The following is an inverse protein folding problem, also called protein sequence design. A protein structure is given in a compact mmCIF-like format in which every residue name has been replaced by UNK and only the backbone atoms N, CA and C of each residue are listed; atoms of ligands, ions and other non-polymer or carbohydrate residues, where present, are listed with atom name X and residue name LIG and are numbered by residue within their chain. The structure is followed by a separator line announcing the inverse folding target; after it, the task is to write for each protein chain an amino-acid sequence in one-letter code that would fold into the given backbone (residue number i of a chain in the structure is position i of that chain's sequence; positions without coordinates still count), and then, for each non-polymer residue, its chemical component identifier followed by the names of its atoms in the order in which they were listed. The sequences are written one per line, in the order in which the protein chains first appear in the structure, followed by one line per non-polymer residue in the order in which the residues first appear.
data_IF_069242237932
#
_entry.id   IF_069242237932
#
_cell.length_a   1.000
_cell.length_b   1.000
_cell.length_c   1.000
_cell.angle_alpha   90.00
_cell.angle_beta   90.00
_cell.angle_gamma   90.00
#
_symmetry.space_group_name_H-M   'P 1'
#
loop_
_entity.id
_entity.type
_entity.pdbx_description
1 polymer ?
#
# COMPACT_ATOMS: atom_id res chain seq x y z
N UNK A 1 2.64 -11.69 -17.25
CA UNK A 1 3.71 -10.98 -17.75
C UNK A 1 3.72 -9.11 -17.02
N UNK A 2 4.62 -8.87 -15.98
CA UNK A 2 4.61 -7.52 -16.33
C UNK A 2 4.61 -6.50 -17.24
N UNK A 3 4.16 -5.90 -18.00
CA UNK A 3 4.11 -4.96 -18.99
C UNK A 3 4.41 -3.48 -18.63
N UNK A 4 4.54 -2.53 -17.89
CA UNK A 4 4.82 -1.65 -16.78
C UNK A 4 5.08 -1.35 -15.76
N UNK A 5 6.29 -0.28 -15.41
CA UNK A 5 6.55 0.06 -14.16
C UNK A 5 6.78 1.04 -13.78
N UNK A 6 5.92 1.70 -12.68
CA UNK A 6 6.16 2.86 -12.19
C UNK A 6 7.36 3.21 -11.64
N UNK A 7 8.15 4.23 -12.36
CA UNK A 7 9.72 4.65 -11.18
C UNK A 7 9.35 5.23 -9.72
N UNK A 8 10.34 4.91 -9.06
CA UNK A 8 10.39 5.04 -7.22
C UNK A 8 10.41 6.33 -7.26
N UNK A 9 11.04 7.15 -7.79
CA UNK A 9 11.68 8.05 -7.83
C UNK A 9 13.30 7.76 -7.13
N UNK A 10 13.47 7.07 -7.22
CA UNK A 10 15.08 6.57 -6.85
C UNK A 10 15.16 5.51 -8.02
N UNK A 11 16.30 5.96 -8.87
CA UNK A 11 17.09 5.43 -9.71
C UNK A 11 17.66 3.98 -9.46
N UNK A 12 18.67 4.15 -7.84
CA UNK A 12 19.29 3.22 -7.34
C UNK A 12 17.90 2.02 -7.00
N UNK A 13 17.01 2.49 -6.58
CA UNK A 13 16.14 1.58 -6.01
C UNK A 13 15.57 0.72 -7.44
N UNK A 14 14.82 1.78 -8.35
CA UNK A 14 14.47 1.22 -9.32
C UNK A 14 15.38 0.06 -10.08
N UNK A 15 16.52 0.32 -10.32
CA UNK A 15 17.69 -0.75 -10.53
C UNK A 15 18.01 -1.71 -9.92
N UNK A 16 17.92 -1.67 -8.45
CA UNK A 16 17.41 -2.89 -7.55
C UNK A 16 16.58 -3.61 -7.96
N UNK A 17 15.03 -3.20 -8.14
CA UNK A 17 14.13 -3.96 -8.39
C UNK A 17 13.96 -5.03 -9.33
N UNK A 18 14.28 -4.12 -10.44
CA UNK A 18 14.43 -4.63 -11.80
C UNK A 18 16.02 -5.17 -12.18
N UNK A 19 16.46 -5.58 -11.54
CA UNK A 19 18.16 -6.51 -11.61
C UNK A 19 18.97 -5.39 -12.54
N UNK A 20 18.97 -4.19 -12.93
CA UNK A 20 20.29 -3.44 -13.38
C UNK A 20 19.12 -2.68 -14.23
N UNK A 21 17.75 -2.72 -14.82
CA UNK A 21 16.91 -2.24 -15.61
C UNK A 21 16.23 -1.27 -14.53
N UNK A 22 16.83 0.25 -14.92
CA UNK A 22 15.73 1.15 -14.36
C UNK A 22 14.48 1.31 -14.23
N UNK A 23 13.71 0.62 -13.88
CA UNK A 23 12.32 0.48 -14.33
C UNK A 23 11.01 0.78 -12.83
N UNK A 24 11.06 0.53 -12.26
CA UNK A 24 10.54 0.91 -10.76
C UNK A 24 9.49 -0.50 -10.09
N UNK A 25 8.60 0.18 -9.54
CA UNK A 25 7.34 -0.78 -9.06
C UNK A 25 6.79 -1.76 -10.09
N UNK A 26 5.86 -2.60 -9.93
CA UNK A 26 5.43 -3.31 -11.13
C UNK A 26 3.77 -3.24 -10.81
N UNK A 27 3.17 -2.33 -12.64
CA UNK A 27 1.97 -1.97 -12.28
C UNK A 27 1.18 -3.45 -12.75
N UNK A 28 -0.19 -3.59 -12.39
CA UNK A 28 -1.08 -4.65 -12.24
C UNK A 28 -1.00 -5.39 -11.07
N UNK A 29 -0.01 -4.90 -10.20
CA UNK A 29 0.34 -5.57 -8.86
C UNK A 29 0.06 -5.37 -7.68
N UNK A 30 0.38 -5.64 -6.62
CA UNK A 30 0.08 -5.22 -5.03
C UNK A 30 1.91 -5.13 -4.73
N UNK A 31 2.31 -4.03 -4.52
CA UNK A 31 3.77 -3.50 -3.98
C UNK A 31 2.98 -3.07 -2.18
N UNK A 32 4.09 -3.61 -1.49
CA UNK A 32 4.38 -3.03 -0.20
C UNK A 32 5.08 -2.05 0.47
N UNK A 33 5.20 -1.45 0.36
CA UNK A 33 6.14 -0.42 1.16
C UNK A 33 6.40 -0.09 2.61
N UNK A 34 7.31 -0.88 3.87
CA UNK A 34 7.12 -0.88 4.93
C UNK A 34 8.21 -0.59 5.41
N UNK A 35 8.38 -0.05 6.71
CA UNK A 35 9.90 0.78 7.56
C UNK A 35 9.02 1.63 8.89
N UNK A 36 9.76 1.85 9.54
CA UNK A 36 9.63 2.29 10.75
C UNK A 36 9.34 3.74 10.58
N UNK A 37 8.63 4.36 11.44
CA UNK A 37 8.36 5.49 11.35
C UNK A 37 9.41 7.20 11.18
N UNK A 38 8.64 7.80 10.18
CA UNK A 38 9.87 9.08 9.26
C UNK A 38 11.28 8.04 9.11
N UNK A 39 10.66 7.16 8.09
CA UNK A 39 11.57 6.45 7.31
C UNK A 39 11.56 6.68 5.63
N UNK A 40 10.53 7.89 5.45
CA UNK A 40 10.10 8.18 3.82
C UNK A 40 8.80 7.35 3.15
N UNK A 41 8.65 6.69 3.47
CA UNK A 41 7.49 5.63 2.82
C UNK A 41 6.65 6.76 2.12
N UNK A 42 5.76 7.60 2.83
CA UNK A 42 4.95 8.57 2.39
C UNK A 42 5.31 9.43 1.31
N UNK A 43 6.82 9.90 1.62
CA UNK A 43 7.48 10.55 0.46
C UNK A 43 7.31 9.88 -0.86
N UNK A 44 8.06 8.64 -0.80
CA UNK A 44 7.93 7.52 -1.58
C UNK A 44 7.17 7.27 -2.68
N UNK A 45 5.92 7.22 -1.67
CA UNK A 45 4.64 6.84 -2.52
C UNK A 45 4.08 8.02 -3.34
N UNK A 46 4.34 9.37 -2.72
CA UNK A 46 3.93 10.59 -3.48
C UNK A 46 5.01 10.83 -4.68
N UNK A 47 6.02 10.31 -4.43
CA UNK A 47 6.87 10.03 -5.76
C UNK A 47 6.62 9.18 -7.05
N UNK A 48 5.89 7.93 -6.24
CA UNK A 48 5.45 7.00 -7.55
C UNK A 48 4.58 7.50 -8.24
N UNK A 49 3.02 8.39 -6.82
CA UNK A 49 2.26 8.87 -7.51
C UNK A 49 2.63 9.84 -8.47
N UNK A 50 3.10 11.10 -8.34
CA UNK A 50 3.38 11.73 -9.53
C UNK A 50 3.97 10.98 -11.42
N UNK A 51 4.79 9.72 -10.83
CA UNK A 51 5.52 8.95 -11.69
C UNK A 51 3.98 8.50 -12.36
N UNK A 52 3.09 8.12 -11.58
CA UNK A 52 2.03 7.43 -11.94
C UNK A 52 1.00 8.44 -13.01
N UNK A 53 0.92 9.78 -12.62
CA UNK A 53 0.31 10.82 -13.30
C UNK A 53 1.11 11.04 -14.28
N UNK A 54 2.41 10.94 -14.72
CA UNK A 54 3.21 11.25 -16.26
C UNK A 54 2.78 10.27 -16.83
N UNK A 55 2.47 8.87 -16.74
CA UNK A 55 1.83 7.99 -17.17
C UNK A 55 0.72 7.66 -17.29
N UNK A 56 -0.11 8.55 -17.15
CA UNK A 56 -1.70 8.38 -17.51
C UNK A 56 -2.86 7.67 -16.38
N UNK A 57 -1.87 7.81 -15.60
CA UNK A 57 -2.80 6.64 -14.38
C UNK A 57 -3.15 7.61 -13.36
N UNK A 58 -4.35 7.29 -12.69
CA UNK A 58 -5.25 8.14 -11.82
C UNK A 58 -4.93 7.44 -11.00
N UNK A 59 -5.00 8.58 -9.66
CA UNK A 59 -4.18 8.27 -8.33
C UNK A 59 -5.27 8.50 -7.39
N UNK A 60 -5.75 7.52 -6.59
CA UNK A 60 -6.48 7.77 -5.62
C UNK A 60 -5.57 7.35 -4.34
N UNK A 61 -5.35 8.22 -3.12
CA UNK A 61 -4.96 8.08 -1.91
C UNK A 61 -5.64 8.34 -0.69
N UNK A 62 -5.96 6.89 0.25
CA UNK A 62 -6.39 6.73 0.67
C UNK A 62 -5.78 6.79 2.31
N UNK A 63 -6.20 7.90 2.94
CA UNK A 63 -5.03 8.22 4.24
C UNK A 63 -6.15 8.02 5.66
N UNK A 64 -5.36 7.02 6.39
CA UNK A 64 -5.66 7.07 7.71
C UNK A 64 -5.25 7.69 9.08
N UNK A 65 -4.03 8.38 8.48
CA UNK A 65 -3.27 9.56 9.82
C UNK A 65 -3.98 10.62 9.56
N UNK A 66 -4.71 11.08 8.28
CA UNK A 66 -4.96 12.56 8.31
C UNK A 66 -3.69 13.74 8.22
N UNK A 67 -2.48 13.23 7.55
CA UNK A 67 -1.25 14.09 7.67
C UNK A 67 -0.64 14.50 6.14
N UNK A 68 -2.18 14.60 5.40
CA UNK A 68 -1.84 15.03 3.84
C UNK A 68 -1.29 16.34 4.30
N UNK A 69 -0.41 16.93 3.71
CA UNK A 69 0.23 17.86 3.31
C UNK A 69 0.33 18.37 2.00
N UNK A 70 -0.53 18.80 1.10
CA UNK A 70 -0.84 19.40 -0.52
C UNK A 70 0.47 19.50 -0.50
N UNK A 71 1.54 20.15 0.09
CA UNK A 71 2.76 21.04 -0.28
C UNK A 71 3.81 20.22 -0.59
N UNK A 72 3.92 18.77 0.56
CA UNK A 72 4.33 18.15 0.71
C UNK A 72 4.15 17.12 -0.62
N UNK A 73 3.23 16.73 -0.93
CA UNK A 73 3.34 15.87 -2.32
C UNK A 73 3.74 17.16 -3.45
N UNK A 74 3.62 17.95 -4.16
CA UNK A 74 3.96 18.93 -4.68
C UNK A 74 5.87 18.97 -5.07
N UNK A 75 5.93 19.29 -3.78
CA UNK A 75 7.67 18.81 -3.58
C UNK A 75 8.02 17.48 -4.30
N UNK A 76 6.70 16.79 -3.66
CA UNK A 76 7.43 15.42 -4.24
C UNK A 76 7.38 14.72 -5.80
N UNK A 77 6.76 15.88 -6.25
CA UNK A 77 6.46 16.04 -7.67
C UNK A 77 4.82 15.20 -7.95
N UNK A 78 4.03 15.10 -6.91
CA UNK A 78 2.95 14.94 -7.09
C UNK A 78 1.55 15.97 -7.32
N UNK A 79 0.93 15.86 -8.05
CA UNK A 79 0.10 17.22 -8.97
C UNK A 79 -1.12 16.30 -7.66
N UNK A 80 -1.16 17.43 -6.40
CA UNK A 80 -2.82 17.36 -5.33
C UNK A 80 -3.94 17.27 -6.16
N UNK A 81 -4.00 17.86 -6.90
CA UNK A 81 -5.15 18.80 -7.87
C UNK A 81 -5.75 17.46 -8.72
N UNK A 82 -4.71 16.84 -9.07
CA UNK A 82 -5.50 15.30 -9.86
C UNK A 82 -5.09 14.39 -9.24
N UNK A 83 -5.25 14.64 -7.71
CA UNK A 83 -5.32 13.11 -6.98
C UNK A 83 -6.60 13.51 -6.26
N UNK A 84 -7.41 12.04 -6.36
CA UNK A 84 -8.20 11.81 -5.51
C UNK A 84 -8.05 11.19 -4.14
N UNK A 85 -8.12 12.22 -3.26
CA UNK A 85 -8.04 11.99 -1.71
C UNK A 85 -9.21 11.77 -1.01
N UNK A 86 -9.15 10.61 -0.18
CA UNK A 86 -10.22 9.97 0.67
C UNK A 86 -9.50 9.76 1.65
N UNK A 87 -9.88 9.92 3.12
CA UNK A 87 -9.94 9.07 4.37
C UNK A 87 -10.16 7.59 4.02
N UNK A 88 -9.16 6.43 5.18
CA UNK A 88 -9.59 5.45 5.20
C UNK A 88 -10.06 4.96 6.22
N UNK A 89 -11.36 5.28 6.18
CA UNK A 89 -12.22 5.18 7.53
C UNK A 89 -12.48 3.63 7.83
N UNK A 90 -12.26 2.33 6.93
CA UNK A 90 -12.16 1.03 7.71
C UNK A 90 -11.51 0.32 6.65
N UNK A 91 -10.74 -1.08 6.74
CA UNK A 91 -10.01 -1.78 6.61
C UNK A 91 -11.30 -2.16 4.96
N UNK A 92 -12.77 -2.56 5.08
CA UNK A 92 -13.48 -2.82 4.71
C UNK A 92 -13.78 -1.73 3.52
N UNK A 93 -14.25 -0.45 4.07
CA UNK A 93 -14.66 0.54 3.31
C UNK A 93 -13.51 0.78 2.04
N UNK A 94 -11.94 0.78 2.46
CA UNK A 94 -10.74 0.80 1.26
C UNK A 94 -11.18 -0.02 0.46
N UNK A 95 -11.23 -1.70 0.81
CA UNK A 95 -11.16 -1.99 -0.34
C UNK A 95 -12.50 -2.40 -1.04
N UNK A 96 -13.31 -2.02 -0.64
CA UNK A 96 -15.08 -1.80 -1.43
C UNK A 96 -14.69 -0.40 -2.13
N UNK A 97 -14.38 0.63 -2.15
CA UNK A 97 -13.92 1.49 -2.87
C UNK A 97 -13.32 1.33 -3.93
N UNK A 98 -12.09 0.52 -3.75
CA UNK A 98 -11.01 -0.02 -5.08
C UNK A 98 -12.03 -0.66 -5.86
N UNK A 99 -12.78 -1.69 -6.00
CA UNK A 99 -13.72 -2.24 -6.36
C UNK A 99 -14.67 -1.65 -6.71
N UNK A 100 -15.36 -0.90 -6.32
CA UNK A 100 -16.08 0.15 -6.97
C UNK A 100 -15.80 1.15 -7.91
N UNK A 101 -14.50 2.28 -7.69
CA UNK A 101 -13.90 2.74 -8.64
C UNK A 101 -13.48 1.98 -9.95
N UNK A 102 -12.72 0.66 -9.62
CA UNK A 102 -12.89 -0.48 -10.66
C UNK A 102 -13.55 -0.67 -11.43
N UNK A 103 -14.72 -1.03 -10.88
CA UNK A 103 -15.83 -1.62 -11.74
C UNK A 103 -17.03 -0.74 -12.33
N UNK A 104 -16.60 0.79 -11.98
CA UNK A 104 -17.53 1.93 -12.11
C UNK A 104 -16.92 2.33 -14.10
N UNK A 105 -15.33 2.37 -13.51
CA UNK A 105 -14.61 3.04 -14.74
C UNK A 105 -13.41 1.65 -15.27
N UNK A 106 -14.09 0.98 -15.87
CA UNK A 106 -13.11 -0.27 -16.83
C UNK A 106 -11.78 0.33 -17.33
N UNK A 107 -11.62 1.32 -17.68
CA UNK A 107 -11.03 1.99 -18.74
C UNK A 107 -9.77 2.35 -17.67
N UNK A 108 -10.25 3.14 -16.82
CA UNK A 108 -9.28 3.84 -16.28
C UNK A 108 -8.05 3.00 -15.61
N UNK A 109 -6.73 3.27 -15.77
CA UNK A 109 -5.63 2.62 -15.25
C UNK A 109 -5.83 3.83 -13.43
N UNK A 110 -5.77 2.95 -12.92
CA UNK A 110 -5.66 3.72 -11.52
C UNK A 110 -4.27 2.82 -10.83
N UNK A 111 -3.77 3.81 -9.37
CA UNK A 111 -3.04 4.28 -8.36
C UNK A 111 -3.68 4.23 -7.15
N UNK A 112 -3.86 3.10 -6.69
CA UNK A 112 -4.34 3.14 -5.21
C UNK A 112 -3.23 2.83 -4.38
N UNK A 113 -2.79 4.46 -3.75
CA UNK A 113 -2.15 4.16 -2.27
C UNK A 113 -2.81 4.40 -1.20
N UNK A 114 -2.46 3.23 -0.17
CA UNK A 114 -3.37 3.20 1.24
C UNK A 114 -1.96 3.43 2.11
N UNK A 115 -2.25 4.39 2.96
CA UNK A 115 -1.25 4.70 3.82
C UNK A 115 -2.01 5.24 5.27
N UNK A 116 -1.92 4.39 6.60
CA UNK A 116 -1.05 3.05 6.21
C UNK A 116 -2.39 2.27 6.98
N UNK A 117 -1.87 0.97 5.97
CA UNK A 117 -2.60 -0.73 6.68
C UNK A 117 -2.93 -0.71 8.34
N UNK A 118 -1.64 -0.44 8.95
CA UNK A 118 -1.33 -0.60 9.88
C UNK A 118 -2.16 0.58 10.79
N UNK A 119 -2.69 1.90 10.60
CA UNK A 119 -3.65 2.39 11.23
C UNK A 119 -5.10 2.68 10.63
N UNK A 120 -5.40 1.38 9.85
CA UNK A 120 -6.60 1.51 9.75
C UNK A 120 -7.30 0.56 10.74
N UNK A 121 -8.58 0.46 11.13
CA UNK A 121 -9.47 -0.39 12.15
C UNK A 121 -10.22 -0.95 10.65
N UNK A 122 -10.72 -2.13 11.21
CA UNK A 122 -11.69 -3.03 10.50
C UNK A 122 -12.87 -1.97 11.18
N UNK A 123 -14.16 -2.55 10.63
CA UNK A 123 -15.38 -2.15 11.15
C UNK A 123 -15.50 -2.38 12.26
N UNK A 124 -15.54 -4.39 12.53
CA UNK A 124 -15.58 -4.77 14.08
C UNK A 124 -14.36 -4.20 15.33
N UNK A 125 -13.75 -3.23 14.84
CA UNK A 125 -12.69 -2.91 15.55
C UNK A 125 -13.13 -1.53 15.96
N UNK A 126 -13.93 -0.63 15.24
CA UNK A 126 -14.63 0.59 15.61
C UNK A 126 -16.15 0.43 16.29
N UNK A 127 -17.08 -0.69 15.66
CA UNK A 127 -18.14 -1.69 16.75
C UNK A 127 -17.79 -2.07 18.00
N UNK A 128 -16.60 -2.20 18.23
CA UNK A 128 -16.69 -2.92 19.28
C UNK A 128 -16.20 -2.38 20.46
N UNK A 129 -16.06 -2.63 21.44
CA UNK A 129 -15.31 -2.05 22.74
C UNK A 129 -14.35 -2.44 22.60
N UNK A 130 -13.61 -1.39 23.95
CA UNK A 130 -11.54 -1.32 23.31
C UNK A 130 -11.15 -2.99 24.04
N UNK A 131 -11.92 -3.66 24.05
CA UNK A 131 -11.28 -5.13 24.07
C UNK A 131 -9.76 -5.63 23.69
N UNK A 132 -8.81 -5.39 23.70
CA UNK A 132 -7.72 -5.61 22.06
C UNK A 132 -7.81 -7.73 21.94
N UNK A 133 -8.67 -8.27 23.09
CA UNK A 133 -8.49 -9.88 22.22
C UNK A 133 -9.79 -10.18 21.41
N UNK A 134 -10.65 -8.99 21.20
CA UNK A 134 -11.76 -9.19 20.38
C UNK A 134 -11.50 -9.09 18.62
N UNK A 135 -10.44 -8.00 18.75
CA UNK A 135 -9.83 -7.61 17.40
C UNK A 135 -8.68 -8.76 16.23
N UNK A 136 -7.81 -9.30 17.47
CA UNK A 136 -6.76 -9.72 17.01
C UNK A 136 -6.74 -10.85 15.56
N UNK A 137 -6.97 -10.85 14.90
CA UNK A 137 -6.86 -11.49 13.52
C UNK A 137 -8.15 -11.04 12.49
N UNK A 138 -8.84 -10.03 12.86
CA UNK A 138 -9.87 -9.51 11.80
C UNK A 138 -9.27 -9.15 10.80
N UNK A 139 -7.97 -8.19 10.40
CA UNK A 139 -7.57 -7.79 9.62
C UNK A 139 -7.05 -8.81 8.78
N UNK A 140 -5.89 -9.62 9.18
CA UNK A 140 -5.12 -10.86 8.42
C UNK A 140 -6.21 -11.52 7.58
N UNK A 141 -7.94 -11.96 7.86
CA UNK A 141 -8.89 -12.53 7.43
C UNK A 141 -9.53 -12.02 6.35
N UNK A 142 -9.51 -11.01 6.73
CA UNK A 142 -10.06 -9.87 5.55
C UNK A 142 -9.20 -9.44 4.63
N UNK A 143 -8.06 -9.34 5.01
CA UNK A 143 -6.91 -9.67 3.18
C UNK A 143 -7.20 -10.72 3.14
N UNK A 144 -7.01 -11.69 3.68
CA UNK A 144 -6.58 -13.07 3.03
C UNK A 144 -7.74 -13.71 1.78
N UNK A 145 -9.20 -13.07 2.33
CA UNK A 145 -10.43 -12.81 1.59
C UNK A 145 -10.60 -12.04 0.35
N UNK A 146 -10.36 -10.54 0.37
CA UNK A 146 -9.89 -9.69 -0.42
C UNK A 146 -8.75 -9.23 -1.35
N UNK A 147 -7.88 -10.07 -0.84
CA UNK A 147 -6.38 -9.88 -1.67
C UNK A 147 -6.20 -10.80 -2.97
N UNK A 148 -6.73 -12.39 -2.90
CA UNK A 148 -7.58 -13.27 -3.89
C UNK A 148 -8.50 -12.39 -5.28
N UNK A 149 -9.07 -11.81 -4.74
CA UNK A 149 -10.20 -11.18 -5.38
C UNK A 149 -9.41 -10.01 -6.18
N UNK A 150 -9.07 -9.38 -5.80
CA UNK A 150 -8.19 -7.88 -6.49
C UNK A 150 -7.19 -8.33 -7.51
N UNK A 151 -6.19 -9.47 -7.35
CA UNK A 151 -4.89 -9.89 -8.10
C UNK A 151 -5.67 -9.81 -9.55
N UNK A 152 -6.49 -10.29 -9.52
CA UNK A 152 -7.07 -10.65 -11.35
C UNK A 152 -7.36 -9.15 -11.84
N UNK A 153 -8.40 -8.60 -11.28
CA UNK A 153 -9.10 -7.29 -11.80
C UNK A 153 -7.80 -6.35 -11.76
N UNK A 154 -6.79 -6.12 -10.80
CA UNK A 154 -5.72 -5.46 -10.48
C UNK A 154 -5.06 -5.76 -12.24
N UNK A 155 -4.30 -6.88 -12.19
CA UNK A 155 -3.74 -7.29 -13.23
C UNK A 155 -4.09 -7.02 -15.11
N UNK A 156 -6.12 -6.89 -15.15
CA UNK A 156 -6.46 -7.09 -16.31
C UNK A 156 -6.49 -5.74 -16.86
N UNK A 157 -6.61 -4.91 -15.74
CA UNK A 157 -7.06 -3.41 -15.79
C UNK A 157 -6.03 -2.61 -15.33
N UNK A 158 -4.59 -3.26 -15.49
CA UNK A 158 -3.22 -2.29 -15.29
C UNK A 158 -3.42 -1.44 -14.28
N UNK A 159 -4.01 -1.76 -12.72
CA UNK A 159 -4.20 -1.09 -12.18
C UNK A 159 -3.06 -1.25 -10.72
N UNK A 160 -2.86 -0.96 -10.11
CA UNK A 160 -1.41 -1.32 -9.19
C UNK A 160 -2.25 -0.44 -7.77
N UNK A 161 -1.76 -1.10 -6.74
CA UNK A 161 -1.78 -1.07 -5.19
C UNK A 161 -0.62 -0.98 -4.15
N UNK A 162 -0.51 -0.01 -3.60
CA UNK A 162 0.45 0.50 -2.77
C UNK A 162 0.58 0.52 -1.62
N UNK A 163 0.47 -0.56 -0.98
CA UNK A 163 0.31 -0.61 0.73
C UNK A 163 1.76 -0.22 1.54
N UNK A 164 1.08 1.09 2.33
CA UNK A 164 2.18 1.85 3.30
C UNK A 164 1.89 0.98 4.48
N UNK A 165 2.75 -0.18 5.26
CA UNK A 165 2.81 -0.78 6.23
C UNK A 165 4.20 0.02 7.24
N UNK A 166 3.38 0.15 9.11
CA UNK A 166 4.72 0.13 9.72
C UNK A 166 5.44 -0.97 10.33
N UNK A 167 6.05 -0.71 10.25
CA UNK A 167 6.79 -2.33 11.18
C UNK A 167 6.66 -2.34 12.33
N UNK A 168 6.84 -3.47 13.01
CA UNK A 168 6.52 -3.21 14.59
C UNK A 168 7.64 -4.00 14.74
N UNK A 169 8.26 -3.70 15.91
CA UNK A 169 9.19 -4.41 16.92
C UNK A 169 8.66 -6.05 16.81
N UNK A 170 9.44 -7.08 16.81
CA UNK A 170 9.04 -8.53 16.87
C UNK A 170 9.08 -8.80 18.32
N UNK A 171 7.93 -8.67 19.45
CA UNK A 171 7.69 -8.96 20.53
C UNK A 171 7.89 -10.83 20.56
N UNK A 172 9.17 -11.49 21.21
CA UNK A 172 8.75 -13.07 21.04
C UNK A 172 9.72 -13.64 22.17
N UNK A 173 9.02 -14.53 22.95
CA UNK A 173 9.90 -15.17 23.82
C UNK A 173 11.62 -15.43 23.54
N UNK A 174 11.82 -15.95 21.98
CA UNK A 174 12.63 -17.09 21.64
C UNK A 174 14.11 -15.69 21.17
N UNK A 175 14.66 -15.96 21.92
CA UNK A 175 15.65 -14.80 21.69
C UNK A 175 16.29 -15.17 19.90
N UNK A 176 16.63 -15.85 19.59
CA UNK A 176 17.19 -16.42 18.61
C UNK A 176 16.35 -15.55 17.55
N UNK A 177 15.00 -16.13 17.22
CA UNK A 177 14.18 -15.79 16.46
C UNK A 177 13.87 -13.60 16.74
N UNK A 178 14.38 -13.46 17.81
CA UNK A 178 14.30 -11.90 17.94
C UNK A 178 15.18 -10.99 17.39
N UNK A 179 16.37 -11.86 17.20
CA UNK A 179 17.47 -11.14 16.37
C UNK A 179 17.37 -11.55 14.95
N UNK A 180 17.27 -12.77 14.38
CA UNK A 180 16.80 -12.74 13.12
C UNK A 180 15.95 -12.26 12.60
N UNK A 181 14.89 -11.85 13.06
CA UNK A 181 13.14 -11.18 12.52
C UNK A 181 13.17 -10.06 13.72
N UNK A 182 13.80 -8.93 13.91
CA UNK A 182 13.76 -7.62 14.99
C UNK A 182 12.90 -6.92 14.57
N UNK A 183 11.51 -7.09 13.18
CA UNK A 183 10.92 -6.22 12.95
C UNK A 183 9.41 -7.43 12.27
N UNK A 184 8.16 -7.03 12.60
CA UNK A 184 7.29 -7.56 11.63
C UNK A 184 6.85 -6.38 11.17
N UNK A 185 5.88 -6.92 10.25
CA UNK A 185 5.32 -6.29 9.18
C UNK A 185 3.42 -6.25 9.80
N UNK A 186 2.85 -5.84 10.09
CA UNK A 186 1.02 -5.86 10.86
C UNK A 186 0.60 -6.47 9.45
N UNK A 187 -0.73 -6.91 9.19
CA UNK A 187 -1.57 -7.41 8.30
C UNK A 187 -1.38 -9.06 8.05
N UNK A 188 -0.46 -9.60 8.90
CA UNK A 188 -0.64 -10.77 8.51
C UNK A 188 0.39 -11.50 7.03
N UNK A 189 0.00 -12.94 7.06
CA UNK A 189 1.04 -13.84 5.65
C UNK A 189 0.38 -13.51 4.66
N UNK A 190 -1.36 -12.43 4.52
CA UNK A 190 -1.60 -12.01 3.31
C UNK A 190 -1.22 -11.79 2.54
N UNK A 191 -0.47 -10.14 3.03
CA UNK A 191 0.16 -8.88 2.31
C UNK A 191 1.61 -9.45 2.15
N UNK A 192 1.90 -10.76 2.82
CA UNK A 192 3.44 -11.32 2.14
C UNK A 192 3.20 -11.95 0.89
N UNK A 193 1.96 -13.07 0.80
CA UNK A 193 1.69 -13.69 -0.08
C UNK A 193 1.09 -12.98 -1.22
N UNK A 194 0.42 -12.21 -1.27
CA UNK A 194 0.18 -11.43 -2.37
C UNK A 194 0.70 -10.32 -2.66
N UNK A 195 1.64 -9.82 -2.41
CA UNK A 195 2.49 -8.61 -2.66
C UNK A 195 3.61 -8.98 -3.79
N UNK A 196 3.86 -8.61 -4.71
CA UNK A 196 4.87 -9.32 -5.73
C UNK A 196 5.80 -8.29 -5.38
N UNK A 197 6.13 -7.26 -4.59
CA UNK A 197 7.29 -6.41 -4.46
C UNK A 197 6.88 -5.92 -3.02
N UNK A 198 8.18 -6.17 -2.17
CA UNK A 198 7.81 -5.76 -1.02
C UNK A 198 9.49 -4.84 -0.88
N UNK A 199 8.92 -3.40 -0.41
CA UNK A 199 10.52 -2.58 0.07
C UNK A 199 10.02 -2.29 1.31
N UNK A 200 11.99 -2.66 2.23
CA UNK A 200 11.86 -2.48 3.20
C UNK A 200 12.52 -1.01 3.62
N UNK A 201 12.40 -0.37 4.52
CA UNK A 201 12.93 1.25 4.22
C UNK A 201 13.53 1.10 6.22
#
# INVERSE_FOLDING_TARGET
AVKQWIPTGSRWLDSIICRGKMAGIPVGKITEIAGLSATGKSFMAAQIAGNAQKMGMQVVYFDAESSLDPSFWERAGCDPEKTIYTQAVSVEKVLGTIEDLMSASPETQWLFIWDSIAATASEKDIEGDFNPQSSMAVKPRIFAKAFPKLTIPLANQQSTLVLINQLKTNITSNIAEAMTTPFVAPGGKAIEYFSSLRIWL
#
